data_IF_815212484270
#
_entry.id   IF_815212484270
#
_cell.length_a   1.000
_cell.length_b   1.000
_cell.length_c   1.000
_cell.angle_alpha   90.00
_cell.angle_beta   90.00
_cell.angle_gamma   90.00
#
_symmetry.space_group_name_H-M   'P 1'
#
loop_
_entity.id
_entity.type
_entity.pdbx_description
1 polymer ?
#
# COMPACT_ATOMS: atom_id res chain seq x y z
N UNK A 1 15.25 -44.08 -43.46
CA UNK A 1 14.33 -43.05 -43.63
C UNK A 1 13.55 -42.14 -42.05
N UNK A 2 13.40 -43.37 -41.57
CA UNK A 2 12.58 -42.93 -39.93
C UNK A 2 13.64 -42.84 -39.16
N UNK A 3 14.66 -42.57 -38.95
CA UNK A 3 15.46 -41.94 -37.74
C UNK A 3 15.41 -40.42 -38.07
N UNK A 4 15.33 -39.77 -39.09
CA UNK A 4 15.03 -38.17 -39.47
C UNK A 4 14.34 -37.86 -38.44
N UNK A 5 12.72 -38.65 -38.98
CA UNK A 5 11.42 -37.97 -38.62
C UNK A 5 11.70 -37.94 -36.85
N UNK A 6 12.18 -38.88 -36.41
CA UNK A 6 11.84 -38.80 -34.62
C UNK A 6 12.50 -37.67 -34.14
N UNK A 7 13.78 -37.25 -34.63
CA UNK A 7 14.40 -36.18 -34.33
C UNK A 7 13.97 -35.06 -34.50
N UNK A 8 12.99 -34.76 -35.47
CA UNK A 8 12.39 -33.48 -35.62
C UNK A 8 11.44 -33.59 -34.94
N UNK A 9 10.89 -34.37 -34.56
CA UNK A 9 9.43 -34.53 -33.82
C UNK A 9 9.91 -34.12 -32.32
N UNK A 10 10.93 -34.41 -31.77
CA UNK A 10 12.06 -34.29 -30.41
C UNK A 10 12.33 -32.85 -30.37
N UNK A 11 12.66 -32.64 -31.34
CA UNK A 11 13.15 -31.07 -31.07
C UNK A 11 11.87 -29.99 -31.19
N UNK A 12 10.73 -30.35 -31.73
CA UNK A 12 9.71 -29.37 -31.89
C UNK A 12 8.87 -29.81 -30.26
N UNK A 13 8.91 -30.63 -30.12
CA UNK A 13 8.91 -30.95 -28.43
C UNK A 13 9.21 -30.45 -27.34
N UNK A 14 10.06 -30.06 -27.80
CA UNK A 14 11.11 -29.04 -26.88
C UNK A 14 11.01 -27.53 -26.93
N UNK A 15 10.81 -27.23 -28.31
CA UNK A 15 10.28 -25.86 -28.60
C UNK A 15 9.01 -25.75 -27.61
N UNK A 16 8.24 -26.78 -27.73
CA UNK A 16 6.70 -26.22 -27.31
C UNK A 16 7.11 -26.39 -25.69
N UNK A 17 7.48 -27.41 -25.26
CA UNK A 17 7.50 -26.65 -23.86
C UNK A 17 8.17 -25.86 -23.56
N UNK A 18 9.60 -25.30 -23.75
CA UNK A 18 10.12 -24.08 -23.87
C UNK A 18 9.33 -23.10 -23.63
N UNK A 19 8.26 -22.88 -24.30
CA UNK A 19 7.41 -21.80 -24.38
C UNK A 19 6.12 -21.58 -23.35
N UNK A 20 5.92 -22.66 -22.78
CA UNK A 20 5.08 -23.03 -21.69
C UNK A 20 5.48 -22.51 -20.35
N UNK A 21 6.96 -22.37 -19.89
CA UNK A 21 7.79 -21.91 -19.34
C UNK A 21 7.73 -20.45 -18.85
N UNK A 22 7.18 -19.58 -20.05
CA UNK A 22 7.61 -18.32 -19.90
C UNK A 22 6.09 -17.67 -20.26
N UNK A 23 5.06 -18.77 -19.80
CA UNK A 23 3.38 -18.02 -19.69
C UNK A 23 3.30 -17.72 -18.35
N UNK A 24 4.14 -18.65 -17.48
CA UNK A 24 3.63 -18.59 -16.40
C UNK A 24 4.29 -17.42 -15.35
N UNK A 25 5.04 -16.91 -16.01
CA UNK A 25 6.09 -15.80 -14.68
C UNK A 25 4.95 -14.47 -14.81
N UNK A 26 3.98 -14.19 -15.40
CA UNK A 26 3.05 -13.08 -15.63
C UNK A 26 1.82 -13.03 -14.17
N UNK A 27 2.25 -14.27 -13.20
CA UNK A 27 1.47 -14.45 -11.97
C UNK A 27 2.35 -14.94 -11.05
N UNK A 28 3.37 -14.79 -11.00
CA UNK A 28 4.21 -14.46 -9.56
C UNK A 28 3.29 -13.00 -8.33
N UNK A 29 2.43 -13.66 -8.20
CA UNK A 29 2.05 -12.57 -6.94
C UNK A 29 3.06 -12.95 -6.09
N UNK A 30 2.88 -11.58 -5.19
CA UNK A 30 3.81 -10.59 -4.31
C UNK A 30 3.96 -11.70 -3.23
N UNK A 31 4.18 -13.36 -3.42
CA UNK A 31 5.20 -13.74 -2.55
C UNK A 31 6.47 -14.14 -2.10
N UNK A 32 7.02 -13.08 -2.41
CA UNK A 32 8.16 -12.38 -1.94
C UNK A 32 8.49 -11.06 -0.66
N UNK A 33 7.39 -10.38 -0.81
CA UNK A 33 7.00 -9.41 0.99
C UNK A 33 7.00 -10.16 2.14
N UNK A 34 8.18 -10.36 2.36
CA UNK A 34 8.22 -10.69 3.82
C UNK A 34 7.83 -9.32 5.01
N UNK A 35 7.61 -7.75 4.22
CA UNK A 35 7.23 -7.23 4.76
C UNK A 35 6.13 -6.49 4.82
N UNK A 36 4.95 -6.59 5.22
CA UNK A 36 4.06 -5.77 5.18
C UNK A 36 3.83 -4.29 6.11
N UNK A 37 3.81 -3.11 4.85
CA UNK A 37 3.58 -2.35 5.80
C UNK A 37 2.20 -1.65 5.78
N UNK A 38 1.51 -0.70 6.66
CA UNK A 38 0.80 0.09 6.60
C UNK A 38 1.22 1.62 6.93
N UNK A 39 0.26 2.30 5.84
CA UNK A 39 -0.28 3.90 6.10
C UNK A 39 -0.82 4.71 6.27
N UNK A 40 -1.26 5.75 7.20
CA UNK A 40 -1.80 6.13 7.32
C UNK A 40 -1.91 7.61 6.89
N UNK A 41 -2.12 8.24 6.34
CA UNK A 41 -2.37 9.52 5.88
C UNK A 41 -3.12 10.71 6.53
N UNK A 42 -2.78 11.71 6.39
CA UNK A 42 -4.23 12.77 7.35
C UNK A 42 -3.92 14.04 6.33
N UNK A 43 -4.68 14.32 5.86
CA UNK A 43 -4.90 15.56 4.88
C UNK A 43 -5.99 16.77 5.76
N UNK A 44 -5.45 17.77 5.30
CA UNK A 44 -6.79 18.94 5.53
C UNK A 44 -6.58 19.56 4.52
N UNK A 45 -8.02 19.75 4.46
CA UNK A 45 -8.03 20.98 3.17
C UNK A 45 -9.95 21.78 3.88
N UNK A 46 -9.35 22.82 4.04
CA UNK A 46 -10.44 23.94 4.39
C UNK A 46 -10.77 23.40 5.95
N UNK A 47 -12.22 23.51 5.70
CA UNK A 47 -12.70 23.32 7.41
C UNK A 47 -12.65 21.25 7.78
N UNK A 48 -12.43 20.58 6.41
CA UNK A 48 -12.62 19.61 6.63
C UNK A 48 -11.41 18.30 6.67
N UNK A 49 -11.09 17.51 7.63
CA UNK A 49 -10.15 16.42 7.48
C UNK A 49 -10.82 14.98 7.19
N UNK A 50 -9.57 14.59 6.27
CA UNK A 50 -9.39 12.79 5.22
C UNK A 50 -8.62 12.23 6.21
N UNK A 51 -8.84 10.81 6.63
CA UNK A 51 -7.69 10.38 6.57
C UNK A 51 -8.17 9.14 5.44
N UNK A 52 -6.81 8.64 5.44
CA UNK A 52 -6.28 7.44 4.52
C UNK A 52 -5.89 6.83 4.65
N UNK A 53 -5.86 5.15 4.81
CA UNK A 53 -5.26 4.02 5.74
C UNK A 53 -5.24 2.96 4.41
N UNK A 54 -4.21 2.45 4.05
CA UNK A 54 -2.95 1.74 2.93
C UNK A 54 -2.62 0.57 3.59
N UNK A 55 -3.24 -0.35 3.49
CA UNK A 55 -2.55 -1.64 3.92
C UNK A 55 -1.98 -2.71 2.70
N UNK A 56 -0.16 -2.79 2.75
CA UNK A 56 0.04 -3.68 1.32
C UNK A 56 -0.48 -2.59 0.47
N UNK A 57 -0.69 -3.67 -0.54
CA UNK A 57 -1.14 -2.65 -1.91
C UNK A 57 -2.37 -2.28 -2.12
N UNK A 58 -3.25 -2.50 -0.83
CA UNK A 58 -4.84 -2.54 -1.10
C UNK A 58 -5.11 -1.27 -1.37
N UNK A 59 -5.62 -0.44 -2.16
CA UNK A 59 -6.37 0.59 -2.28
C UNK A 59 -7.18 1.57 -1.00
N UNK A 60 -6.66 2.28 -0.64
CA UNK A 60 -6.83 3.02 -0.20
C UNK A 60 -8.52 3.34 0.28
N UNK A 61 -9.21 3.52 1.31
CA UNK A 61 -10.46 4.46 0.93
C UNK A 61 -10.09 5.67 2.23
N UNK A 62 -10.32 6.65 1.07
CA UNK A 62 -10.39 7.85 1.93
C UNK A 62 -11.65 7.96 2.51
N UNK A 63 -11.77 8.52 3.87
CA UNK A 63 -13.19 9.02 4.58
C UNK A 63 -12.57 10.22 5.24
N UNK A 64 -13.76 11.03 4.98
CA UNK A 64 -13.50 11.81 5.99
C UNK A 64 -14.56 11.79 7.25
N UNK A 65 -13.65 12.84 8.21
CA UNK A 65 -14.23 12.24 9.56
C UNK A 65 -14.92 14.31 9.88
N UNK A 66 -16.04 14.03 10.70
CA UNK A 66 -16.35 15.07 11.74
C UNK A 66 -15.40 15.58 12.98
N UNK A 67 -14.92 16.62 12.59
CA UNK A 67 -14.03 16.78 14.03
C UNK A 67 -14.94 16.53 15.44
N UNK A 68 -14.86 15.40 16.38
CA UNK A 68 -15.69 15.73 17.17
C UNK A 68 -15.69 17.57 17.96
N UNK A 69 -16.96 17.79 18.36
CA UNK A 69 -17.11 19.31 18.36
C UNK A 69 -16.59 19.90 19.37
N UNK A 70 -15.82 19.82 20.08
CA UNK A 70 -14.25 20.57 20.92
C UNK A 70 -13.89 21.13 19.39
N UNK A 71 -13.68 22.21 20.04
CA UNK A 71 -12.77 23.18 19.05
C UNK A 71 -11.73 23.29 18.61
N UNK A 72 -10.74 21.56 18.69
CA UNK A 72 -9.78 21.33 18.13
C UNK A 72 -9.28 21.74 16.80
N UNK A 73 -8.98 22.99 16.50
CA UNK A 73 -8.38 22.81 15.01
C UNK A 73 -7.95 21.37 14.04
N UNK A 74 -6.71 20.84 14.70
CA UNK A 74 -5.99 19.53 14.74
C UNK A 74 -6.54 18.21 15.47
N UNK A 75 -8.20 17.61 15.42
CA UNK A 75 -8.51 16.69 16.23
C UNK A 75 -8.02 15.81 15.33
N UNK A 76 -7.08 14.68 16.22
CA UNK A 76 -6.02 13.69 15.65
C UNK A 76 -6.64 12.24 16.66
N UNK A 77 -8.05 12.44 17.25
CA UNK A 77 -8.46 11.38 18.16
C UNK A 77 -8.84 10.06 16.76
N UNK A 78 -8.64 10.47 15.53
CA UNK A 78 -9.76 9.33 14.62
C UNK A 78 -8.45 8.95 14.11
N UNK A 79 -7.00 9.25 13.73
CA UNK A 79 -5.78 8.68 13.63
C UNK A 79 -5.13 8.08 14.83
N UNK A 80 -5.39 8.56 15.84
CA UNK A 80 -5.17 7.39 17.01
C UNK A 80 -5.59 6.24 16.76
N UNK A 81 -7.10 6.30 16.99
CA UNK A 81 -7.75 4.92 16.70
C UNK A 81 -7.87 3.74 15.65
N UNK A 82 -7.14 4.49 14.23
CA UNK A 82 -6.41 3.29 13.56
C UNK A 82 -5.07 3.27 13.51
N UNK A 83 -4.13 3.82 14.37
CA UNK A 83 -2.90 3.61 14.01
C UNK A 83 -3.05 2.06 15.96
N UNK A 84 -4.12 2.89 16.82
CA UNK A 84 -4.35 1.72 17.62
C UNK A 84 -5.46 0.06 17.05
N UNK A 85 -5.68 0.46 15.47
CA UNK A 85 -6.42 -0.58 15.58
C UNK A 85 -5.61 -1.52 14.58
N UNK A 86 -4.27 -0.66 13.73
CA UNK A 86 -3.56 -1.61 13.70
C UNK A 86 -1.75 -2.50 14.23
N UNK A 87 -2.38 -1.48 15.60
CA UNK A 87 -1.40 -1.91 16.22
C UNK A 87 -2.13 -3.21 17.01
N UNK A 88 -3.38 -3.62 17.57
CA UNK A 88 -3.95 -5.09 17.43
C UNK A 88 -4.25 -5.95 16.59
N UNK A 89 -3.85 -5.44 15.53
CA UNK A 89 -3.35 -6.15 14.39
C UNK A 89 -1.95 -6.95 13.88
N UNK A 90 -1.08 -6.20 15.04
CA UNK A 90 0.42 -6.85 15.39
C UNK A 90 1.25 -5.64 14.21
N UNK A 91 0.75 -4.47 13.67
CA UNK A 91 1.45 -3.31 13.33
C UNK A 91 2.09 -2.62 14.26
N UNK A 92 3.42 -2.28 13.99
CA UNK A 92 4.05 -1.66 15.01
C UNK A 92 4.53 0.15 14.51
N UNK A 93 4.09 1.03 14.99
CA UNK A 93 4.92 2.50 14.66
C UNK A 93 6.29 2.29 14.37
N UNK A 94 6.78 2.90 13.11
CA UNK A 94 8.22 2.73 12.54
C UNK A 94 8.19 3.99 12.06
N UNK A 95 7.63 4.94 11.75
CA UNK A 95 7.64 6.52 11.10
C UNK A 95 6.48 7.28 11.96
N UNK A 96 6.62 8.50 11.97
CA UNK A 96 5.46 9.55 12.23
C UNK A 96 6.15 11.06 11.65
N UNK A 97 5.41 11.59 10.76
CA UNK A 97 5.76 12.56 9.51
C UNK A 97 4.91 13.40 9.57
N UNK A 98 5.22 14.92 9.93
CA UNK A 98 4.19 15.76 9.85
C UNK A 98 4.58 17.21 8.49
N UNK A 99 4.43 17.37 7.83
CA UNK A 99 4.68 18.41 6.72
C UNK A 99 3.56 19.37 6.65
N UNK A 100 3.61 20.21 5.88
CA UNK A 100 2.57 21.20 5.52
C UNK A 100 2.94 21.44 3.69
N UNK A 101 1.80 20.96 3.38
CA UNK A 101 1.03 20.59 2.23
C UNK A 101 0.89 22.04 1.51
N UNK A 102 1.52 22.77 0.91
CA UNK A 102 1.03 24.10 -0.07
C UNK A 102 0.33 24.13 -0.71
N UNK A 103 -0.64 25.01 -0.30
CA UNK A 103 -1.76 25.15 -0.96
C UNK A 103 -1.86 26.60 -1.30
N UNK A 104 -1.59 27.02 -2.64
CA UNK A 104 -1.11 28.27 -3.28
C UNK A 104 -0.09 29.20 -3.30
N UNK A 105 -0.32 29.96 -3.91
CA UNK A 105 1.23 30.79 -4.27
C UNK A 105 1.13 32.11 -2.87
N UNK A 106 0.19 32.17 -2.37
CA UNK A 106 -0.23 33.20 -1.70
C UNK A 106 -1.26 33.21 0.02
N UNK A 107 -1.15 31.72 0.12
CA UNK A 107 -1.77 31.10 1.62
C UNK A 107 -0.98 29.91 2.31
N UNK A 108 -0.69 29.74 3.47
CA UNK A 108 -0.62 29.28 4.25
C UNK A 108 -0.90 27.34 4.00
N UNK A 109 0.23 26.59 4.12
CA UNK A 109 -0.19 25.52 3.67
C UNK A 109 -1.15 24.52 4.55
N UNK A 110 -1.70 23.55 4.50
CA UNK A 110 -2.77 22.73 5.40
C UNK A 110 -1.12 21.56 6.25
N UNK A 111 -1.59 21.36 7.14
CA UNK A 111 -0.75 20.52 7.99
C UNK A 111 -1.24 18.69 6.75
N UNK A 112 -0.71 18.09 6.55
CA UNK A 112 -0.36 16.73 6.31
C UNK A 112 0.59 16.38 7.47
N UNK A 113 -0.46 14.75 7.87
CA UNK A 113 0.70 13.96 8.84
C UNK A 113 0.78 12.68 7.78
N UNK A 114 1.64 11.93 8.10
CA UNK A 114 1.62 10.37 7.58
C UNK A 114 2.03 9.82 8.39
N UNK A 115 1.89 8.67 8.54
CA UNK A 115 2.14 7.46 9.86
C UNK A 115 2.83 6.21 9.28
N UNK A 116 3.73 5.64 9.42
CA UNK A 116 4.66 4.21 8.47
C UNK A 116 4.24 3.29 9.73
N UNK A 117 3.08 1.98 9.41
CA UNK A 117 3.49 1.13 10.19
C UNK A 117 3.85 -0.19 9.65
N UNK A 118 4.57 -1.16 10.53
CA UNK A 118 5.51 -2.13 9.79
C UNK A 118 5.07 -3.46 10.15
N UNK A 119 4.37 -4.25 9.62
CA UNK A 119 3.91 -5.84 10.82
C UNK A 119 5.38 -6.45 10.92
N UNK A 120 4.87 -6.71 12.80
CA UNK A 120 6.04 -7.15 13.56
C UNK A 120 6.17 -8.67 12.97
N UNK A 121 7.23 -9.27 12.27
CA UNK A 121 7.42 -10.84 12.12
C UNK A 121 7.40 -11.31 13.45
N UNK A 122 6.77 -12.67 13.63
CA UNK A 122 6.97 -13.13 14.21
C UNK A 122 8.06 -13.53 14.94
#
# INVERSE_FOLDING_TARGET
MMKKNLVVALVSLSFAFGLFSFVDQRQLSAAGRTEEYAVISVFQSGRNNYLSVTVGSKPSVEREYQKDKNEIRYDLAPVLAEVEKLNAQGFELVNGSAAIHGMNQYGGGAPFYSFIMKRRLP
#
